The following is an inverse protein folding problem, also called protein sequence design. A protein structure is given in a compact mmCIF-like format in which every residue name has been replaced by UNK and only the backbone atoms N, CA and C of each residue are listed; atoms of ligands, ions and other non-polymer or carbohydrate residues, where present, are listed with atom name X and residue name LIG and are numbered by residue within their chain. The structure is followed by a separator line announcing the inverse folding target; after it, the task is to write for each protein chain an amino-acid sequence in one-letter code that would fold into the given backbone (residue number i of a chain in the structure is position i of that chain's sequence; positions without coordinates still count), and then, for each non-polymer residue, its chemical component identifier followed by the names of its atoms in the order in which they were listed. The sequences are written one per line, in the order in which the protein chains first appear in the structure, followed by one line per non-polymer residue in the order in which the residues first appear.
data_IF_082458650780
#
_entry.id   IF_082458650780
#
_cell.length_a   1.000
_cell.length_b   1.000
_cell.length_c   1.000
_cell.angle_alpha   90.00
_cell.angle_beta   90.00
_cell.angle_gamma   90.00
#
_symmetry.space_group_name_H-M   'P 1'
#
loop_
_entity.id
_entity.type
_entity.pdbx_description
1 polymer ?
#
# COMPACT_ATOMS: atom_id res chain seq x y z
N UNK A 1 6.54 5.32 18.96
CA UNK A 1 5.99 3.48 18.90
C UNK A 1 4.96 3.18 17.56
N UNK A 2 3.90 3.69 17.45
CA UNK A 2 3.07 3.51 16.50
C UNK A 2 3.27 4.04 14.95
N UNK A 3 4.17 5.14 15.23
CA UNK A 3 4.43 5.61 13.70
C UNK A 3 5.60 4.36 13.27
N UNK A 4 6.47 3.70 14.06
CA UNK A 4 7.09 2.86 13.92
C UNK A 4 6.77 1.69 13.18
N UNK A 5 6.02 0.87 14.08
CA UNK A 5 4.76 -0.03 13.57
C UNK A 5 4.14 0.00 12.45
N UNK A 6 3.72 1.12 12.13
CA UNK A 6 3.38 1.67 11.12
C UNK A 6 4.34 1.50 9.98
N UNK A 7 5.30 1.85 10.12
CA UNK A 7 6.51 2.24 8.67
C UNK A 7 6.98 0.53 8.66
N UNK A 8 6.73 -0.02 9.94
CA UNK A 8 6.87 -1.81 9.49
C UNK A 8 5.48 -2.58 9.00
N UNK A 9 4.60 -2.64 8.96
CA UNK A 9 3.39 -2.80 8.44
C UNK A 9 3.37 -2.33 7.26
N UNK A 10 3.64 -1.37 6.99
CA UNK A 10 3.10 -0.69 5.11
C UNK A 10 4.71 -1.28 4.09
N UNK A 11 6.01 -1.23 5.23
CA UNK A 11 6.72 -1.92 3.95
C UNK A 11 6.45 -3.32 3.60
N UNK A 12 5.82 -4.04 4.64
CA UNK A 12 5.60 -5.38 4.27
C UNK A 12 4.73 -5.69 3.20
N UNK A 13 3.48 -4.85 3.45
CA UNK A 13 2.41 -4.56 2.44
C UNK A 13 2.71 -4.38 1.06
N UNK A 14 3.98 -3.67 0.96
CA UNK A 14 4.08 -2.37 -0.22
C UNK A 14 5.24 -3.68 -1.04
N UNK A 15 5.92 -4.49 0.15
CA UNK A 15 6.81 -5.60 -0.53
C UNK A 15 6.31 -7.04 -1.71
N UNK A 16 5.14 -6.55 -2.27
CA UNK A 16 4.50 -7.57 -3.20
C UNK A 16 4.73 -7.32 -4.69
N UNK A 17 5.26 -6.48 -4.86
CA UNK A 17 6.00 -6.46 -6.40
C UNK A 17 7.76 -6.05 -6.41
N UNK A 18 8.37 -6.84 -7.96
CA UNK A 18 9.62 -7.07 -8.00
C UNK A 18 10.49 -5.44 -8.33
N UNK A 19 11.25 -4.94 -7.58
CA UNK A 19 11.92 -3.25 -7.49
C UNK A 19 11.05 -2.34 -6.65
N UNK A 20 9.90 -2.57 -6.27
CA UNK A 20 9.07 -1.99 -5.57
C UNK A 20 9.17 -1.19 -3.93
N UNK A 21 9.69 -2.17 -3.11
CA UNK A 21 10.21 -1.92 -2.23
C UNK A 21 11.72 -1.66 -1.87
N UNK A 22 12.55 -2.15 -2.70
CA UNK A 22 13.72 -2.30 -2.92
C UNK A 22 14.40 -0.66 -3.58
N UNK A 23 12.89 0.18 -4.50
CA UNK A 23 13.20 1.28 -4.40
C UNK A 23 12.92 2.04 -3.50
N UNK A 24 11.99 2.04 -3.18
CA UNK A 24 11.46 3.15 -2.20
C UNK A 24 12.65 3.11 -1.08
N UNK A 25 13.10 2.03 -0.63
CA UNK A 25 14.23 2.07 0.38
C UNK A 25 15.26 2.52 0.21
N UNK A 26 15.60 2.64 -1.22
CA UNK A 26 17.06 3.44 -1.72
C UNK A 26 16.70 4.88 -1.91
N UNK A 27 15.64 5.47 -2.27
CA UNK A 27 14.96 6.91 -2.74
C UNK A 27 14.57 7.33 -1.24
N UNK A 28 14.20 6.63 -0.67
CA UNK A 28 13.93 7.05 1.22
C UNK A 28 15.01 7.33 2.05
N UNK A 29 16.16 6.43 1.71
CA UNK A 29 17.45 6.35 3.12
C UNK A 29 18.25 7.18 2.42
N UNK A 30 18.47 7.13 0.82
CA UNK A 30 19.37 8.33 0.65
C UNK A 30 18.92 9.92 1.02
N UNK A 31 17.67 10.08 1.14
CA UNK A 31 16.89 11.52 1.26
C UNK A 31 17.55 11.82 2.67
N UNK A 32 17.85 11.01 3.54
CA UNK A 32 18.10 11.08 5.34
C UNK A 32 19.27 11.24 5.44
N UNK A 33 20.17 10.79 4.10
CA UNK A 33 21.45 11.27 3.67
C UNK A 33 22.45 10.17 5.15
N UNK A 34 23.44 10.89 5.53
CA UNK A 34 24.63 10.32 6.31
C UNK A 34 24.07 9.25 7.48
N UNK A 35 22.85 9.36 8.34
CA UNK A 35 22.64 8.32 9.30
C UNK A 35 21.69 6.75 8.97
N UNK A 36 21.56 7.23 7.39
CA UNK A 36 20.63 6.14 6.54
C UNK A 36 21.72 5.91 5.33
N UNK A 37 22.65 6.34 5.10
CA UNK A 37 23.60 5.90 4.53
C UNK A 37 23.75 4.34 4.05
N UNK A 38 24.40 3.47 5.46
CA UNK A 38 24.26 2.22 4.68
C UNK A 38 22.98 1.34 4.66
N UNK A 39 21.74 1.79 4.97
CA UNK A 39 20.53 1.29 4.38
C UNK A 39 20.03 1.33 2.94
N UNK A 40 20.58 2.49 2.75
CA UNK A 40 20.67 3.06 0.95
C UNK A 40 21.35 2.30 0.77
N UNK A 41 22.26 1.99 0.55
CA UNK A 41 23.56 1.15 0.12
C UNK A 41 23.60 -0.27 -0.06
N UNK A 42 22.87 -1.03 0.90
CA UNK A 42 22.22 -2.52 1.15
C UNK A 42 21.43 -2.30 0.26
N UNK A 43 20.14 -1.31 0.54
CA UNK A 43 18.99 -1.54 -0.75
C UNK A 43 19.31 -1.51 -2.05
N UNK A 44 20.43 -0.75 -2.72
CA UNK A 44 20.34 -0.46 -4.06
C UNK A 44 21.49 -1.66 -4.71
N UNK A 45 22.21 -2.66 -3.51
CA UNK A 45 22.56 -3.72 -3.71
C UNK A 45 22.04 -4.87 -3.63
N UNK A 46 20.69 -5.14 -2.80
CA UNK A 46 19.92 -5.70 -2.93
C UNK A 46 18.81 -5.24 -4.37
N UNK A 47 18.88 -4.18 -4.77
CA UNK A 47 17.74 -3.97 -5.66
C UNK A 47 18.19 -4.27 -7.18
N UNK A 48 19.74 -4.35 -7.21
CA UNK A 48 20.05 -5.34 -8.35
C UNK A 48 19.84 -6.56 -8.85
N UNK A 49 19.37 -6.99 -7.72
CA UNK A 49 18.72 -8.78 -7.70
C UNK A 49 17.54 -8.84 -7.65
N UNK A 50 16.81 -7.98 -7.34
CA UNK A 50 15.04 -7.35 -6.81
C UNK A 50 14.50 -6.92 -8.40
N UNK A 51 15.64 -6.17 -8.99
CA UNK A 51 14.97 -5.47 -9.97
C UNK A 51 14.19 -6.44 -11.29
N UNK A 52 12.98 -6.36 -12.10
CA UNK A 52 11.95 -7.31 -12.87
C UNK A 52 12.74 -7.40 -14.10
N UNK A 53 13.02 -9.13 -13.89
CA UNK A 53 12.69 -10.04 -13.21
C UNK A 53 13.72 -10.42 -12.07
N UNK A 54 12.74 -10.37 -11.05
CA UNK A 54 14.01 -11.01 -9.67
C UNK A 54 14.49 -12.32 -9.51
N UNK A 55 15.54 -12.33 -8.86
CA UNK A 55 15.90 -13.27 -8.21
C UNK A 55 16.94 -13.33 -7.13
N UNK A 56 16.23 -12.11 -6.69
CA UNK A 56 16.25 -12.45 -4.65
C UNK A 56 14.72 -11.37 -4.21
N UNK A 57 14.17 -12.18 -3.23
CA UNK A 57 12.62 -11.71 -3.28
C UNK A 57 13.04 -11.09 -1.17
N UNK A 58 12.63 -9.92 -1.00
CA UNK A 58 12.67 -9.15 -0.09
C UNK A 58 12.33 -10.15 1.23
N UNK A 59 11.27 -10.54 1.11
CA UNK A 59 10.65 -11.12 2.03
C UNK A 59 9.93 -10.46 3.60
N UNK A 60 9.41 -10.85 4.57
CA UNK A 60 8.73 -10.45 5.75
C UNK A 60 10.32 -9.79 6.75
N UNK A 61 11.53 -10.48 6.38
CA UNK A 61 13.00 -10.31 7.73
C UNK A 61 13.25 -8.87 7.04
N UNK A 62 13.34 -8.50 5.45
CA UNK A 62 13.99 -7.66 4.81
C UNK A 62 12.79 -6.26 4.98
N UNK A 63 11.51 -6.53 4.56
CA UNK A 63 10.86 -5.66 4.55
C UNK A 63 10.41 -5.21 5.90
N UNK A 64 10.25 -6.38 6.85
CA UNK A 64 9.80 -5.48 8.59
C UNK A 64 11.07 -4.75 8.40
N UNK A 65 12.43 -5.31 8.46
CA UNK A 65 13.14 -4.38 9.53
C UNK A 65 13.93 -3.02 8.36
N UNK A 66 13.73 -2.96 6.76
CA UNK A 66 13.36 -1.82 6.54
C UNK A 66 12.18 -0.87 6.90
N UNK A 67 11.40 -1.36 6.84
CA UNK A 67 10.15 -0.50 7.47
C UNK A 67 10.42 0.16 8.52
N UNK A 68 11.11 -0.44 9.34
CA UNK A 68 10.98 -0.52 10.60
C UNK A 68 12.49 0.56 11.33
N UNK A 69 13.84 0.78 10.32
CA UNK A 69 14.27 1.46 9.92
C UNK A 69 13.85 2.77 9.23
N UNK A 70 13.36 2.95 8.77
CA UNK A 70 12.67 3.84 7.68
C UNK A 70 11.79 4.95 9.44
N UNK A 71 10.92 4.16 9.76
CA UNK A 71 10.88 4.74 10.95
C UNK A 71 11.59 5.40 12.45
N UNK A 72 12.61 4.74 12.60
CA UNK A 72 13.35 4.78 13.82
C UNK A 72 14.50 5.79 12.91
N UNK A 73 15.13 6.15 11.72
CA UNK A 73 15.99 6.66 12.08
C UNK A 73 15.19 7.84 11.26
N UNK A 74 14.45 7.46 10.59
CA UNK A 74 13.78 9.26 10.13
C UNK A 74 13.17 10.35 11.77
N UNK A 75 12.39 9.29 12.76
CA UNK A 75 12.19 10.00 14.01
C UNK A 75 13.04 10.46 14.29
N UNK A 76 14.40 9.61 14.28
CA UNK A 76 15.44 10.09 15.65
C UNK A 76 16.33 11.41 14.99
N UNK A 77 16.17 11.42 13.88
CA UNK A 77 16.98 12.32 12.89
C UNK A 77 15.71 13.67 13.20
N UNK A 78 14.31 13.69 13.19
CA UNK A 78 13.36 15.07 13.92
C UNK A 78 14.02 15.06 15.51
N UNK A 79 13.79 14.38 16.07
CA UNK A 79 14.10 14.08 17.66
C UNK A 79 15.69 14.78 18.05
N UNK A 80 16.48 14.95 17.07
CA UNK A 80 17.60 15.61 16.98
C UNK A 80 17.80 16.75 16.51
N UNK A 81 17.08 17.11 15.34
CA UNK A 81 17.01 18.16 15.05
C UNK A 81 17.68 18.14 13.60
N UNK A 82 18.47 17.14 13.32
CA UNK A 82 18.57 16.79 11.44
C UNK A 82 17.49 17.22 10.69
N UNK A 83 16.49 17.19 10.65
CA UNK A 83 15.07 17.51 9.72
C UNK A 83 13.67 17.71 10.36
N UNK A 84 13.34 18.45 9.74
CA UNK A 84 11.87 18.67 9.84
C UNK A 84 10.58 17.30 10.14
N UNK A 85 9.91 17.67 11.07
CA UNK A 85 9.17 15.85 10.80
C UNK A 85 8.77 15.62 9.48
N UNK A 86 8.28 16.50 8.85
CA UNK A 86 7.64 16.37 7.17
C UNK A 86 8.23 15.67 6.55
N UNK A 87 9.80 16.17 6.32
CA UNK A 87 10.83 15.54 5.52
C UNK A 87 10.45 13.78 5.44
N UNK A 88 11.03 12.99 6.43
CA UNK A 88 10.72 11.20 6.03
C UNK A 88 9.48 11.09 5.61
N UNK A 89 8.29 12.33 6.01
CA UNK A 89 6.76 11.77 5.80
C UNK A 89 7.09 12.11 3.98
N UNK A 90 7.34 13.14 3.66
CA UNK A 90 7.67 13.04 2.55
C UNK A 90 8.46 12.39 1.33
N UNK A 91 9.39 11.98 1.77
CA UNK A 91 10.21 10.96 1.24
C UNK A 91 9.74 9.87 1.07
N UNK A 92 8.98 9.39 2.14
CA UNK A 92 8.73 8.08 1.91
C UNK A 92 7.09 7.94 1.77
N UNK A 93 6.76 8.73 1.66
CA UNK A 93 5.04 9.16 0.70
C UNK A 93 4.43 8.35 -0.30
N UNK A 94 5.20 7.99 -0.88
CA UNK A 94 4.23 6.74 -1.95
C UNK A 94 3.87 5.49 -1.19
N UNK A 95 5.00 4.68 -0.25
CA UNK A 95 4.13 4.20 0.49
C UNK A 95 3.42 4.28 1.20
N UNK A 96 3.41 5.35 1.90
CA UNK A 96 2.72 5.62 3.16
C UNK A 96 1.58 6.01 2.38
N UNK A 97 1.37 6.96 1.83
CA UNK A 97 -0.10 7.21 1.05
C UNK A 97 -1.26 5.95 0.49
N UNK A 98 -0.25 5.33 -0.21
CA UNK A 98 -0.56 3.97 -0.59
C UNK A 98 -1.27 3.07 0.33
N UNK A 99 -0.70 2.54 1.57
CA UNK A 99 -1.53 1.90 2.33
C UNK A 99 -2.09 2.49 3.64
N UNK A 100 -1.79 3.84 3.32
CA UNK A 100 -2.84 4.45 4.68
C UNK A 100 -4.12 4.44 3.67
N UNK A 101 -4.37 5.27 2.45
CA UNK A 101 -5.50 5.75 1.66
C UNK A 101 -5.85 3.67 1.72
N UNK A 102 -5.18 2.97 1.01
CA UNK A 102 -6.28 1.70 1.31
C UNK A 102 -6.55 1.19 2.58
N UNK A 103 -6.14 1.11 3.36
CA UNK A 103 -6.29 0.33 4.96
C UNK A 103 -8.17 1.76 5.24
N UNK A 104 -7.74 2.65 4.64
CA UNK A 104 -9.38 3.84 5.66
C UNK A 104 -10.16 3.42 4.45
N UNK A 105 -9.95 2.90 3.32
CA UNK A 105 -10.84 2.53 2.48
C UNK A 105 -11.46 1.00 2.56
N UNK A 106 -10.91 0.16 3.23
CA UNK A 106 -11.31 -0.97 3.60
C UNK A 106 -11.95 -0.58 5.14
N UNK A 107 -11.70 -0.19 5.84
CA UNK A 107 -12.17 0.35 7.74
C UNK A 107 -13.52 1.41 6.60
N UNK A 108 -13.25 2.21 5.90
CA UNK A 108 -14.72 2.43 5.73
C UNK A 108 -15.81 1.36 4.98
N UNK A 109 -15.76 0.77 4.19
CA UNK A 109 -15.87 -0.49 3.65
C UNK A 109 -16.44 -1.26 4.61
N UNK A 110 -16.20 -1.51 5.75
CA UNK A 110 -16.22 -2.45 7.08
C UNK A 110 -15.45 -3.82 6.93
N UNK A 111 -14.58 -3.89 5.62
CA UNK A 111 -14.07 -5.07 5.26
C UNK A 111 -12.79 -5.06 6.38
N UNK A 112 -12.73 -6.49 6.91
CA UNK A 112 -11.58 -6.86 8.00
C UNK A 112 -10.22 -6.62 7.38
N UNK A 113 -9.46 -5.40 8.05
CA UNK A 113 -8.08 -4.91 7.93
C UNK A 113 -6.84 -6.21 7.83
N UNK A 114 -7.01 -6.87 8.47
CA UNK A 114 -6.34 -8.24 8.89
C UNK A 114 -6.43 -9.72 7.81
N UNK A 115 -7.42 -8.48 7.26
CA UNK A 115 -7.39 -10.34 6.07
C UNK A 115 -6.38 -10.15 4.71
N UNK A 116 -5.99 -10.96 4.05
CA UNK A 116 -5.11 -10.62 3.04
C UNK A 116 -5.61 -10.04 1.82
N UNK A 117 -5.24 -8.79 0.77
CA UNK A 117 -6.12 -8.19 0.00
C UNK A 117 -5.30 -8.00 -1.12
N UNK A 118 -5.97 -7.52 -2.33
CA UNK A 118 -5.27 -6.94 -3.59
C UNK A 118 -5.71 -5.78 -3.93
N UNK A 119 -5.94 -4.98 -2.88
CA UNK A 119 -6.52 -3.49 -3.42
C UNK A 119 -5.60 -1.95 -3.01
N UNK A 120 -4.52 -2.25 -3.03
CA UNK A 120 -3.48 -1.47 -2.70
C UNK A 120 -3.00 -1.04 -4.96
N UNK A 121 -2.49 0.27 -4.67
CA UNK A 121 -2.63 0.86 -6.16
C UNK A 121 -1.67 0.35 -7.19
N UNK A 122 -0.25 -0.46 -6.50
CA UNK A 122 0.50 -1.19 -7.16
C UNK A 122 -0.02 -2.38 -7.83
N UNK A 123 -0.72 -3.18 -6.39
CA UNK A 123 -1.75 -4.34 -7.16
C UNK A 123 -2.72 -4.01 -8.06
N UNK A 124 -3.34 -3.06 -8.19
CA UNK A 124 -4.41 -3.08 -8.86
C UNK A 124 -3.99 -1.88 -10.30
N UNK A 125 -2.48 -1.97 -10.74
CA UNK A 125 -2.29 -1.62 -11.82
C UNK A 125 -1.44 -2.77 -12.52
N UNK A 126 -1.02 -3.52 -11.69
CA UNK A 126 -0.12 -5.18 -11.83
C UNK A 126 -1.60 -6.13 -13.03
N UNK A 127 -2.91 -6.15 -11.58
CA UNK A 127 -4.00 -6.76 -12.45
C UNK A 127 -4.39 -6.67 -13.04
N UNK A 128 -4.23 -4.98 -13.18
CA UNK A 128 -4.94 -4.13 -14.50
C UNK A 128 -3.67 -3.96 -15.92
N UNK A 129 -2.87 -5.19 -15.48
CA UNK A 129 -2.16 -5.51 -16.77
C UNK A 129 -0.52 -5.05 -17.24
N UNK A 130 -0.11 -4.52 -16.01
CA UNK A 130 0.89 -3.48 -16.10
C UNK A 130 2.00 -4.81 -15.86
N UNK A 131 3.38 -4.93 -16.79
CA UNK A 131 4.46 -5.21 -15.99
C UNK A 131 4.85 -5.03 -14.58
N UNK A 132 5.52 -5.91 -14.01
CA UNK A 132 6.57 -5.31 -12.78
C UNK A 132 7.68 -4.41 -12.99
N UNK A 133 7.84 -4.70 -14.47
CA UNK A 133 9.26 -3.54 -14.55
C UNK A 133 8.60 -1.94 -14.79
N UNK A 134 7.49 -2.20 -15.67
CA UNK A 134 6.57 -1.05 -15.99
C UNK A 134 5.97 -0.19 -14.62
N UNK A 135 5.40 -0.93 -13.45
CA UNK A 135 5.43 -0.57 -12.21
C UNK A 135 6.59 -0.01 -11.82
N UNK A 136 7.37 -0.74 -11.37
CA UNK A 136 9.23 -0.43 -10.91
C UNK A 136 9.08 1.22 -11.43
N UNK A 137 9.68 1.02 -12.77
CA UNK A 137 10.08 2.47 -13.17
C UNK A 137 9.43 3.60 -12.73
N UNK A 138 8.05 3.30 -12.78
CA UNK A 138 6.96 4.56 -13.11
C UNK A 138 6.81 5.11 -11.15
N UNK A 139 7.23 3.75 -10.68
CA UNK A 139 7.16 4.11 -8.97
C UNK A 139 8.37 4.44 -8.85
N UNK A 140 9.62 4.17 -9.20
CA UNK A 140 10.52 4.66 -8.79
C UNK A 140 10.90 6.62 -9.28
N UNK A 141 9.99 6.68 -10.03
CA UNK A 141 10.25 8.52 -10.60
C UNK A 141 9.76 8.82 -9.66
N UNK A 142 7.98 8.31 -8.88
CA UNK A 142 7.19 9.29 -8.24
C UNK A 142 8.13 9.06 -6.80
N UNK A 143 8.82 7.85 -6.69
CA UNK A 143 9.73 8.28 -5.37
C UNK A 143 11.23 9.16 -5.32
N UNK A 144 11.29 8.86 -6.88
CA UNK A 144 12.54 10.24 -6.55
C UNK A 144 12.33 11.59 -6.81
N UNK A 145 11.01 11.61 -7.73
CA UNK A 145 10.25 13.04 -7.45
C UNK A 145 9.98 13.86 -6.16
N UNK A 146 9.76 12.36 -5.55
CA UNK A 146 9.10 13.17 -3.82
C UNK A 146 10.56 13.11 -3.06
N UNK A 147 11.27 12.69 -3.27
CA UNK A 147 12.58 12.72 -2.42
C UNK A 147 13.20 14.48 -2.35
N UNK A 148 13.54 14.15 -3.99
CA UNK A 148 14.14 15.45 -4.26
C UNK A 148 13.41 16.73 -4.03
N UNK A 149 12.04 16.38 -3.63
CA UNK A 149 11.19 17.79 -3.74
C UNK A 149 11.18 17.54 -2.32
N UNK A 150 11.64 16.98 -1.05
CA UNK A 150 11.71 16.96 0.11
C UNK A 150 12.98 17.46 0.43
N UNK A 151 13.75 17.52 -0.28
CA UNK A 151 15.60 17.76 -0.43
C UNK A 151 15.40 19.57 -0.23
N UNK A 152 14.52 19.69 -1.80
CA UNK A 152 14.67 21.06 -2.19
C UNK A 152 13.47 21.82 -1.36
N UNK A 153 12.86 21.29 -0.59
CA UNK A 153 11.78 21.89 0.04
C UNK A 153 12.45 22.40 1.59
N UNK A 154 13.41 22.02 2.14
CA UNK A 154 14.64 21.44 3.48
C UNK A 154 15.13 23.38 3.38
N UNK A 155 15.44 23.84 2.13
CA UNK A 155 15.63 24.85 2.00
C UNK A 155 15.17 26.29 1.98
N UNK A 156 13.70 26.14 1.76
CA UNK A 156 12.90 26.81 1.55
C UNK A 156 12.45 27.66 2.53
N UNK A 157 11.27 28.74 2.20
CA UNK A 157 10.60 29.23 3.42
C UNK A 157 9.48 28.38 3.40
N UNK A 158 9.08 28.91 4.57
CA UNK A 158 7.73 27.71 5.52
C UNK A 158 6.11 27.79 4.49
N UNK A 159 6.17 29.23 3.75
CA UNK A 159 5.06 29.42 3.12
C UNK A 159 5.41 28.30 1.52
N UNK A 160 6.22 28.57 1.09
CA UNK A 160 7.14 27.31 -0.17
C UNK A 160 7.13 25.67 -0.16
N UNK A 161 7.34 25.56 1.29
CA UNK A 161 7.44 23.96 2.02
C UNK A 161 5.85 23.77 2.10
N UNK A 162 5.16 24.45 2.56
CA UNK A 162 3.75 24.21 2.50
C UNK A 162 2.87 24.15 1.35
N UNK A 163 3.13 25.13 0.59
CA UNK A 163 2.47 24.80 -0.86
C UNK A 163 3.19 23.46 -1.95
N UNK A 164 4.66 23.17 -1.51
CA UNK A 164 4.89 21.74 -2.23
C UNK A 164 4.51 20.67 -1.47
N UNK A 165 4.43 20.62 -0.23
CA UNK A 165 3.43 19.59 0.45
C UNK A 165 1.90 19.38 -0.02
N UNK A 166 1.18 20.66 0.32
CA UNK A 166 -0.33 20.77 -1.02
C UNK A 166 -0.08 20.18 -2.13
N UNK A 167 0.88 20.93 -2.97
CA UNK A 167 0.93 19.67 -4.49
C UNK A 167 1.25 18.48 -4.46
N UNK A 168 1.59 17.93 -3.69
CA UNK A 168 2.01 16.33 -3.18
C UNK A 168 0.57 15.67 -2.65
N UNK A 169 -0.26 16.45 -1.79
CA UNK A 169 -0.91 15.62 -1.17
C UNK A 169 -1.54 15.52 -2.56
N UNK A 170 -2.36 16.86 -3.81
CA UNK A 170 -2.83 16.86 -4.64
C UNK A 170 -3.05 16.07 -5.79
N UNK A 171 -1.29 15.89 -6.19
CA UNK A 171 -0.63 14.72 -6.88
C UNK A 171 -1.13 13.47 -6.32
N UNK A 172 -1.33 13.02 -5.23
CA UNK A 172 -1.08 11.48 -4.79
C UNK A 172 -2.89 11.52 -4.99
N UNK A 173 -3.69 12.41 -4.51
CA UNK A 173 -5.37 12.88 -4.90
C UNK A 173 -5.92 12.52 -6.29
N UNK A 174 -5.30 12.68 -7.46
CA UNK A 174 -4.89 13.01 -8.61
C UNK A 174 -4.75 11.91 -9.26
N UNK A 175 -3.34 10.79 -9.12
CA UNK A 175 -3.27 10.02 -9.05
C UNK A 175 -3.94 8.99 -9.23
N UNK A 176 -4.67 8.47 -7.53
CA UNK A 176 -5.32 7.53 -6.99
C UNK A 176 -6.67 7.61 -7.71
N UNK A 177 -7.84 8.92 -8.04
CA UNK A 177 -8.58 9.29 -8.91
C UNK A 177 -8.07 8.39 -10.55
N UNK A 178 -7.07 8.75 -10.59
CA UNK A 178 -7.10 7.97 -12.53
C UNK A 178 -6.71 6.63 -12.54
N UNK A 179 -6.10 5.97 -11.00
CA UNK A 179 -5.83 4.67 -11.12
C UNK A 179 -7.41 3.75 -11.05
N UNK A 180 -8.60 4.83 -9.74
CA UNK A 180 -9.71 4.25 -9.68
C UNK A 180 -10.55 4.52 -10.86
N UNK A 181 -10.56 5.28 -11.91
CA UNK A 181 -10.97 5.37 -13.00
C UNK A 181 -10.53 4.13 -14.12
N UNK A 182 -9.13 3.83 -14.46
CA UNK A 182 -8.97 3.25 -15.19
C UNK A 182 -8.67 1.46 -14.75
N UNK A 183 -8.88 1.55 -13.49
CA UNK A 183 -8.96 0.30 -12.55
C UNK A 183 -9.87 -0.10 -12.08
N UNK A 184 -10.67 0.07 -11.91
CA UNK A 184 -12.51 -0.24 -11.26
C UNK A 184 -12.34 -1.45 -9.88
N UNK A 185 -12.70 -1.41 -8.41
CA UNK A 185 -13.01 -2.93 -8.48
C UNK A 185 -13.44 -4.17 -8.88
N UNK A 186 -13.11 -4.78 -8.89
CA UNK A 186 -13.89 -6.08 -9.73
C UNK A 186 -15.35 -6.36 -8.93
N UNK A 187 -16.06 -6.35 -9.60
CA UNK A 187 -17.90 -6.96 -9.18
C UNK A 187 -17.89 -7.94 -8.30
N UNK A 188 -17.85 -7.69 -6.74
CA UNK A 188 -17.78 -9.22 -5.54
C UNK A 188 -16.94 -8.92 -4.61
N UNK A 189 -16.03 -7.98 -5.29
CA UNK A 189 -14.96 -7.20 -3.91
C UNK A 189 -15.95 -6.34 -2.27
N UNK A 190 -16.43 -6.80 -1.51
CA UNK A 190 -16.49 -5.92 -0.47
C UNK A 190 -16.15 -4.25 -0.75
N UNK A 191 -17.50 -3.63 -0.73
CA UNK A 191 -17.19 -2.26 -0.78
C UNK A 191 -17.26 -2.01 -2.15
N UNK A 192 -18.11 -2.86 -3.54
CA UNK A 192 -18.21 -2.61 -4.71
C UNK A 192 -19.53 -2.38 -4.27
N UNK A 193 -20.48 -0.95 -4.72
CA UNK A 193 -21.38 -0.85 -4.14
C UNK A 193 -22.32 -1.67 -4.26
N UNK A 194 -22.74 -2.44 -3.25
CA UNK A 194 -23.58 -3.50 -3.64
C UNK A 194 -25.41 -2.51 -3.24
N UNK A 195 -25.75 -2.10 -4.36
CA UNK A 195 -27.06 -2.22 -4.11
C UNK A 195 -27.63 -3.71 -4.20
N UNK A 196 -28.53 -3.88 -3.23
CA UNK A 196 -28.74 -4.86 -2.56
C UNK A 196 -30.54 -4.97 -3.24
N UNK A 197 -30.62 -5.17 -4.41
CA UNK A 197 -31.76 -6.07 -4.64
C UNK A 197 -32.57 -6.90 -4.31
N UNK A 198 -32.59 -7.34 -2.70
CA UNK A 198 -32.79 -8.47 -2.74
C UNK A 198 -33.54 -8.98 -0.96
N UNK A 199 -34.43 -7.96 -0.76
CA UNK A 199 -34.90 -8.34 0.39
C UNK A 199 -36.20 -8.20 0.88
N UNK A 200 -37.12 -9.01 -0.85
CA UNK A 200 -38.72 -9.44 -0.52
C UNK A 200 -38.67 -10.66 -1.36
N UNK A 201 -38.21 -11.64 -0.94
CA UNK A 201 -38.70 -13.00 -0.55
C UNK A 201 -38.09 -14.00 0.06
N UNK A 202 -39.21 -13.95 1.29
CA UNK A 202 -38.99 -15.14 2.25
C UNK A 202 -40.39 -15.29 3.33
N UNK A 203 -41.45 -15.52 2.20
CA UNK A 203 -41.97 -16.45 2.97
C UNK A 203 -42.97 -17.01 2.66
N UNK A 204 -42.64 -18.50 2.41
CA UNK A 204 -44.03 -20.12 2.16
C UNK A 204 -42.52 -20.95 2.55
N UNK A 205 -42.64 -21.80 3.68
CA UNK A 205 -41.87 -22.71 3.56
C UNK A 205 -42.72 -24.02 2.95
N UNK A 206 -42.09 -24.89 2.55
CA UNK A 206 -42.95 -26.34 2.36
C UNK A 206 -43.12 -27.54 3.44
N UNK A 207 -44.51 -27.67 3.55
CA UNK A 207 -44.48 -28.91 4.84
C UNK A 207 -44.18 -30.33 4.26
N UNK A 208 -43.02 -30.68 4.56
CA UNK A 208 -42.95 -31.70 4.32
C UNK A 208 -43.64 -33.27 5.53
N UNK A 209 -44.48 -34.00 4.32
CA UNK A 209 -45.16 -34.94 5.10
C UNK A 209 -44.48 -36.16 4.69
N UNK A 210 -44.33 -37.42 5.66
CA UNK A 210 -43.22 -38.66 5.48
C UNK A 210 -44.26 -39.12 4.72
N UNK A 211 -43.85 -40.81 3.84
CA UNK A 211 -44.28 -41.90 3.88
C UNK A 211 -44.18 -42.83 5.06
N UNK A 212 -45.73 -43.74 4.94
CA UNK A 212 -45.58 -45.09 6.32
C UNK A 212 -45.11 -46.18 5.35
N UNK A 213 -44.44 -47.26 6.33
CA UNK A 213 -45.06 -48.82 5.74
C UNK A 213 -45.81 -50.01 5.56
N UNK A 214 -46.74 -50.14 5.34
CA UNK A 214 -47.43 -51.23 6.06
C UNK A 214 -48.63 -52.11 6.18
N UNK A 215 -48.78 -52.64 5.27
CA UNK A 215 -49.83 -54.08 5.14
C UNK A 215 -51.28 -54.02 4.49
N UNK A 216 -51.24 -54.70 3.48
CA UNK A 216 -52.23 -55.69 3.87
C UNK A 216 -52.40 -57.12 2.16
N UNK A 217 -52.55 -58.03 2.88
CA UNK A 217 -52.69 -59.80 1.94
C UNK A 217 -53.81 -59.45 0.94
N UNK A 218 -53.58 -60.70 0.17
CA UNK A 218 -55.09 -61.94 -0.55
C UNK A 218 -55.81 -60.93 -1.26
N UNK A 219 -56.17 -62.30 -2.48
CA UNK A 219 -55.97 -63.60 -2.36
C UNK A 219 -55.19 -64.47 -3.15
#
# INVERSE_FOLDING_TARGET
VAAIAWMANLFNFMDGADGLAGGMAVAGFATLAWPAAPAAHASLAFLVFNFPPASLFMGDAGSVALGFLAGAIGWEGVARGLWPAWLPLLAFSPFIVDATVTLLRRVAAREPVWKAHRTHYYQRLVTGGWSHRRLALAAWALMAAAAASALVARGESAGRQSAILAAWVLAYFAIGVAIDRRHPRAPGEPGAATQHPELQNNNRAPNAAAPRPGSRSTP
#
